data_IF_351451795026
#
_entry.id   IF_351451795026
#
_cell.length_a   1.000
_cell.length_b   1.000
_cell.length_c   1.000
_cell.angle_alpha   90.00
_cell.angle_beta   90.00
_cell.angle_gamma   90.00
#
_symmetry.space_group_name_H-M   'P 1'
#
loop_
_entity.id
_entity.type
_entity.pdbx_description
1 polymer ?
#
# COMPACT_ATOMS: atom_id res chain seq x y z
N UNK A 1 52.56 29.77 45.39
CA UNK A 1 51.87 30.22 44.06
C UNK A 1 52.63 28.96 43.17
N UNK A 2 53.96 29.18 43.38
CA UNK A 2 54.65 28.21 42.14
C UNK A 2 54.21 26.92 42.05
N UNK A 3 54.26 26.05 43.85
CA UNK A 3 53.62 24.69 43.69
C UNK A 3 52.62 24.22 43.12
N UNK A 4 51.49 25.30 43.26
CA UNK A 4 50.20 25.04 42.74
C UNK A 4 49.98 24.91 41.26
N UNK A 5 50.99 25.59 40.10
CA UNK A 5 51.10 25.41 39.26
C UNK A 5 51.51 24.04 38.99
N UNK A 6 52.32 23.69 39.17
CA UNK A 6 53.04 22.52 38.53
C UNK A 6 52.20 21.82 39.52
N UNK A 7 51.75 21.25 40.35
CA UNK A 7 50.49 20.12 40.95
C UNK A 7 49.39 20.63 39.87
N UNK A 8 48.83 21.71 39.33
CA UNK A 8 48.12 21.38 38.17
C UNK A 8 48.13 21.25 36.51
N UNK A 9 49.27 20.75 36.50
CA UNK A 9 49.86 20.98 35.54
C UNK A 9 50.20 19.58 35.75
N UNK A 10 50.69 18.75 36.37
CA UNK A 10 50.78 17.26 36.75
C UNK A 10 49.49 16.41 36.73
N UNK A 11 48.62 17.35 37.37
CA UNK A 11 46.80 16.49 37.17
C UNK A 11 46.35 16.87 35.82
N UNK A 12 46.40 17.69 34.89
CA UNK A 12 46.34 17.47 33.99
C UNK A 12 47.37 16.84 32.82
N UNK A 13 48.39 16.52 32.91
CA UNK A 13 48.80 15.32 32.15
C UNK A 13 48.39 13.75 31.98
N UNK A 14 47.97 14.12 33.56
CA UNK A 14 47.77 12.50 33.96
C UNK A 14 46.27 12.39 33.37
N UNK A 15 45.36 13.05 33.62
CA UNK A 15 44.24 13.19 32.82
C UNK A 15 43.65 13.19 31.56
N UNK A 16 44.95 13.58 30.87
CA UNK A 16 44.93 13.41 29.20
C UNK A 16 45.72 12.45 28.93
N UNK A 17 46.72 11.91 29.59
CA UNK A 17 46.75 10.38 29.64
C UNK A 17 45.77 9.06 29.41
N UNK A 18 45.04 9.27 30.47
CA UNK A 18 43.82 8.56 30.78
C UNK A 18 43.11 9.03 29.97
N UNK A 19 42.52 9.88 29.62
CA UNK A 19 41.45 9.93 28.17
C UNK A 19 41.59 9.55 27.16
N UNK A 20 42.88 9.61 27.08
CA UNK A 20 43.40 9.01 25.47
C UNK A 20 43.36 7.65 25.30
N UNK A 21 43.60 6.75 26.57
CA UNK A 21 43.83 5.75 26.64
C UNK A 21 42.24 4.98 26.62
N UNK A 22 41.21 5.64 27.36
CA UNK A 22 39.42 5.02 27.29
C UNK A 22 38.80 5.67 26.18
N UNK A 23 39.51 6.48 25.04
CA UNK A 23 39.26 6.77 23.49
C UNK A 23 39.74 5.67 22.69
N UNK A 24 40.59 5.07 23.05
CA UNK A 24 41.00 3.62 21.93
C UNK A 24 40.35 2.53 22.32
N UNK A 25 40.16 1.92 23.50
CA UNK A 25 39.40 1.03 23.92
C UNK A 25 38.18 1.27 23.18
N UNK A 26 37.31 2.32 22.80
CA UNK A 26 35.68 2.71 22.46
C UNK A 26 36.11 2.33 21.03
N UNK A 27 36.81 2.64 20.06
CA UNK A 27 37.04 2.79 19.48
C UNK A 27 37.70 1.19 18.72
N UNK A 28 38.42 0.85 19.45
CA UNK A 28 38.31 -0.83 18.69
C UNK A 28 36.81 -1.52 18.86
N UNK A 29 36.70 -1.67 19.98
CA UNK A 29 34.95 -1.69 19.68
C UNK A 29 34.11 -1.51 19.04
N UNK A 30 33.93 -0.42 18.51
CA UNK A 30 33.16 0.21 17.10
C UNK A 30 33.71 -0.59 16.22
N UNK A 31 34.73 -0.80 15.81
CA UNK A 31 35.54 -1.43 14.39
C UNK A 31 35.35 -3.06 14.66
N UNK A 32 35.01 -3.43 15.59
CA UNK A 32 34.27 -5.00 15.54
C UNK A 32 33.31 -4.89 15.54
N UNK A 33 32.58 -4.34 16.14
CA UNK A 33 30.95 -4.32 15.14
C UNK A 33 30.97 -3.59 13.73
N UNK A 34 31.72 -2.75 12.93
CA UNK A 34 31.26 -2.61 12.27
C UNK A 34 31.60 -3.90 11.28
N UNK A 35 32.80 -4.70 11.48
CA UNK A 35 33.18 -6.05 11.05
C UNK A 35 32.19 -6.53 11.00
N UNK A 36 31.57 -6.97 11.95
CA UNK A 36 30.25 -8.07 12.25
C UNK A 36 29.47 -7.70 11.69
N UNK A 37 28.69 -6.24 11.48
CA UNK A 37 27.73 -5.47 10.67
C UNK A 37 27.92 -5.59 9.32
N UNK A 38 29.04 -5.73 8.59
CA UNK A 38 29.52 -6.16 7.16
C UNK A 38 29.42 -7.21 7.05
N UNK A 39 29.60 -8.51 7.64
CA UNK A 39 29.89 -9.98 7.90
C UNK A 39 27.94 -10.07 7.43
N UNK A 40 27.46 -9.81 8.31
CA UNK A 40 25.77 -9.85 8.27
C UNK A 40 25.28 -9.21 6.70
N UNK A 41 26.00 -8.16 6.58
CA UNK A 41 25.35 -7.09 5.75
C UNK A 41 25.50 -8.60 4.04
N UNK A 42 26.68 -8.73 4.14
CA UNK A 42 26.71 -9.90 2.96
C UNK A 42 26.02 -11.20 3.03
N UNK A 43 26.11 -11.65 3.92
CA UNK A 43 25.16 -12.81 4.29
C UNK A 43 23.78 -12.09 3.50
N UNK A 44 23.01 -11.20 4.44
CA UNK A 44 21.66 -10.96 4.08
C UNK A 44 22.03 -10.85 2.46
N UNK A 45 22.76 -10.09 2.20
CA UNK A 45 22.61 -10.11 0.53
C UNK A 45 22.89 -11.40 -0.68
N UNK A 46 23.58 -12.07 0.10
CA UNK A 46 23.13 -13.52 -0.23
C UNK A 46 22.19 -13.81 -0.40
N UNK A 47 21.42 -14.16 0.51
CA UNK A 47 20.06 -14.81 1.26
C UNK A 47 19.18 -13.92 0.25
N UNK A 48 19.14 -12.86 -0.28
CA UNK A 48 18.36 -12.33 -1.12
C UNK A 48 18.30 -12.42 -2.39
N UNK A 49 19.76 -12.50 -2.88
CA UNK A 49 20.46 -13.15 -4.32
C UNK A 49 19.80 -14.49 -4.27
N UNK A 50 19.15 -15.29 -3.51
CA UNK A 50 19.09 -16.61 -3.76
C UNK A 50 17.38 -16.62 -3.68
N UNK A 51 17.00 -16.17 -2.53
CA UNK A 51 15.41 -15.73 -2.78
C UNK A 51 14.95 -15.20 -4.07
N UNK A 52 15.47 -13.93 -4.72
CA UNK A 52 15.96 -13.31 -5.79
C UNK A 52 15.80 -14.96 -7.48
N UNK A 53 16.33 -15.71 -7.27
CA UNK A 53 16.91 -17.04 -7.95
C UNK A 53 15.63 -17.66 -7.86
N UNK A 54 14.80 -18.23 -7.04
CA UNK A 54 14.00 -19.22 -6.50
C UNK A 54 12.60 -18.17 -7.04
N UNK A 55 12.29 -16.73 -6.58
CA UNK A 55 10.98 -16.56 -6.95
C UNK A 55 11.46 -16.65 -8.52
N UNK A 56 12.84 -16.48 -9.62
CA UNK A 56 12.76 -15.72 -10.73
C UNK A 56 11.84 -18.24 -11.51
N UNK A 57 13.01 -18.56 -10.66
CA UNK A 57 12.37 -20.36 -10.85
C UNK A 57 10.73 -20.44 -11.23
N UNK A 58 10.40 -20.20 -9.39
CA UNK A 58 8.74 -19.82 -9.50
C UNK A 58 8.17 -19.34 -10.17
N UNK A 59 8.35 -18.26 -11.13
CA UNK A 59 7.79 -17.21 -11.98
C UNK A 59 7.86 -17.60 -13.55
N UNK A 60 9.17 -18.81 -13.55
CA UNK A 60 8.52 -19.48 -15.21
C UNK A 60 8.18 -20.72 -15.21
N UNK A 61 8.38 -21.11 -13.90
CA UNK A 61 7.00 -21.94 -13.43
C UNK A 61 5.48 -22.06 -13.51
N UNK A 62 5.20 -20.75 -12.94
CA UNK A 62 3.47 -20.68 -12.85
C UNK A 62 3.76 -20.24 -14.38
N UNK A 63 4.44 -19.33 -15.26
CA UNK A 63 4.03 -18.96 -16.55
C UNK A 63 4.14 -20.28 -17.43
N UNK A 64 4.62 -20.93 -17.02
CA UNK A 64 4.29 -22.58 -17.77
C UNK A 64 3.33 -23.07 -17.75
N UNK A 65 2.90 -22.97 -16.27
CA UNK A 65 1.47 -23.64 -16.02
C UNK A 65 0.66 -23.06 -16.41
N UNK A 66 0.44 -21.56 -16.56
CA UNK A 66 -0.72 -21.23 -17.04
C UNK A 66 -0.38 -21.37 -18.74
N UNK A 67 0.43 -21.56 -19.50
CA UNK A 67 0.58 -21.88 -20.74
C UNK A 67 -0.25 -22.91 -21.08
N UNK A 68 0.73 -24.01 -20.56
CA UNK A 68 -0.20 -25.29 -20.56
C UNK A 68 -2.05 -25.59 -20.27
N UNK A 69 -2.18 -24.68 -19.20
CA UNK A 69 -3.66 -24.61 -18.74
C UNK A 69 -4.44 -23.49 -20.01
N UNK A 70 -4.20 -22.51 -20.58
CA UNK A 70 -4.53 -21.97 -21.75
C UNK A 70 -4.65 -22.49 -23.21
N UNK A 71 -3.19 -23.47 -23.08
CA UNK A 71 -3.54 -24.12 -24.59
C UNK A 71 -4.29 -25.45 -24.00
N UNK A 72 -4.51 -26.03 -22.66
CA UNK A 72 -5.80 -26.72 -22.61
C UNK A 72 -7.07 -26.18 -23.01
N UNK A 73 -7.13 -24.90 -22.39
CA UNK A 73 -8.66 -24.16 -22.48
C UNK A 73 -8.68 -24.26 -23.82
N UNK A 74 -7.90 -23.37 -24.64
CA UNK A 74 -8.09 -23.15 -26.41
C UNK A 74 -8.80 -24.48 -26.40
N UNK A 75 -7.80 -25.30 -26.59
CA UNK A 75 -8.02 -27.02 -26.87
C UNK A 75 -9.88 -27.29 -27.10
N UNK A 76 -10.60 -27.13 -25.38
CA UNK A 76 -11.53 -27.38 -25.72
C UNK A 76 -12.31 -25.92 -26.69
N UNK A 77 -12.14 -24.83 -26.47
CA UNK A 77 -13.05 -23.34 -27.55
C UNK A 77 -13.31 -24.34 -29.11
N UNK A 78 -12.15 -24.75 -29.36
CA UNK A 78 -11.80 -25.32 -30.95
C UNK A 78 -12.89 -26.65 -31.24
N UNK A 79 -13.05 -27.81 -30.15
CA UNK A 79 -13.42 -28.87 -29.93
C UNK A 79 -15.43 -28.07 -30.09
N UNK A 80 -15.63 -27.68 -28.94
CA UNK A 80 -17.00 -26.84 -28.60
C UNK A 80 -17.40 -25.74 -30.00
N UNK A 81 -16.57 -25.22 -31.01
CA UNK A 81 -17.10 -24.61 -32.57
C UNK A 81 -17.27 -25.28 -33.18
N UNK A 82 -17.15 -26.99 -32.85
CA UNK A 82 -17.05 -27.60 -34.54
C UNK A 82 -18.25 -28.54 -34.36
N UNK A 83 -19.59 -28.76 -33.06
CA UNK A 83 -20.44 -29.33 -32.98
C UNK A 83 -22.05 -28.68 -33.13
N UNK A 84 -21.34 -27.17 -33.14
CA UNK A 84 -22.89 -26.27 -33.34
C UNK A 84 -23.01 -25.71 -34.27
N UNK A 85 -22.47 -26.53 -35.92
CA UNK A 85 -22.56 -25.76 -37.04
C UNK A 85 -23.63 -26.86 -37.47
N UNK A 86 -25.14 -27.33 -37.66
CA UNK A 86 -25.86 -27.90 -38.33
C UNK A 86 -26.88 -27.79 -37.55
N UNK A 87 -27.28 -26.05 -37.49
CA UNK A 87 -28.66 -26.02 -37.58
C UNK A 87 -28.97 -25.03 -39.22
N UNK A 88 -29.82 -26.32 -39.58
CA UNK A 88 -30.65 -25.39 -40.93
C UNK A 88 -30.81 -24.08 -40.70
N UNK A 89 -31.38 -22.87 -41.05
CA UNK A 89 -31.82 -22.38 -40.85
C UNK A 89 -33.97 -22.20 -41.88
N UNK A 90 -34.34 -22.71 -41.55
CA UNK A 90 -35.66 -22.31 -41.50
C UNK A 90 -36.54 -21.30 -41.22
N UNK A 91 -36.81 -20.31 -42.16
CA UNK A 91 -37.17 -19.03 -41.83
C UNK A 91 -39.09 -19.68 -40.99
N UNK A 92 -39.38 -19.26 -39.94
CA UNK A 92 -40.35 -19.62 -39.27
C UNK A 92 -41.04 -17.76 -39.34
N UNK A 93 -41.13 -16.87 -40.35
CA UNK A 93 -42.06 -16.09 -40.07
C UNK A 93 -43.23 -15.84 -39.44
N UNK A 94 -43.44 -15.74 -38.14
CA UNK A 94 -43.96 -15.44 -37.12
C UNK A 94 -44.89 -14.14 -36.76
N UNK A 95 -45.64 -14.06 -37.67
CA UNK A 95 -46.30 -12.48 -37.83
C UNK A 95 -46.92 -12.06 -36.02
N UNK A 96 -46.22 -11.53 -35.43
CA UNK A 96 -46.75 -11.17 -34.17
C UNK A 96 -47.82 -9.84 -34.14
N UNK A 97 -48.85 -9.96 -34.01
CA UNK A 97 -49.90 -8.55 -34.57
C UNK A 97 -49.99 -8.48 -32.36
N UNK A 98 -49.55 -7.00 -32.93
CA UNK A 98 -49.06 -6.66 -31.30
C UNK A 98 -50.26 -5.50 -31.40
N UNK A 99 -51.53 -5.79 -30.73
CA UNK A 99 -52.46 -4.99 -30.54
C UNK A 99 -52.29 -4.18 -29.46
N UNK A 100 -52.71 -2.78 -29.87
CA UNK A 100 -53.00 -1.38 -29.01
C UNK A 100 -52.41 -1.38 -27.40
N UNK A 101 -51.71 -0.52 -27.12
CA UNK A 101 -52.12 0.45 -25.62
C UNK A 101 -51.49 1.72 -25.95
N UNK A 102 -52.28 2.88 -26.32
CA UNK A 102 -52.49 4.34 -25.88
C UNK A 102 -50.93 4.94 -25.48
N UNK A 103 -51.04 6.17 -26.09
CA UNK A 103 -49.91 7.12 -25.12
C UNK A 103 -50.16 7.88 -24.23
N UNK A 104 -50.01 7.46 -23.27
CA UNK A 104 -49.85 9.02 -22.03
C UNK A 104 -49.00 10.07 -22.42
N UNK A 105 -50.09 10.85 -23.05
CA UNK A 105 -50.33 12.64 -22.66
C UNK A 105 -49.82 13.01 -21.73
N UNK A 106 -48.31 14.00 -21.63
CA UNK A 106 -47.77 14.21 -20.51
C UNK A 106 -48.19 15.67 -21.03
N UNK A 107 -49.20 16.46 -20.34
CA UNK A 107 -49.81 18.09 -20.34
C UNK A 107 -48.45 18.21 -19.52
N UNK A 108 -47.52 19.48 -19.55
CA UNK A 108 -46.80 19.96 -18.56
C UNK A 108 -47.52 21.14 -17.71
N UNK A 109 -48.08 21.56 -16.89
CA UNK A 109 -48.78 22.10 -16.07
C UNK A 109 -47.51 22.89 -15.34
N UNK A 110 -47.58 24.32 -14.87
CA UNK A 110 -47.34 24.66 -14.44
C UNK A 110 -46.61 24.63 -13.05
N UNK A 111 -44.94 24.93 -12.89
CA UNK A 111 -44.17 25.19 -12.22
C UNK A 111 -44.40 26.32 -11.10
N UNK A 112 -45.30 26.56 -10.43
CA UNK A 112 -45.84 27.46 -9.45
C UNK A 112 -44.70 27.29 -8.51
N UNK A 113 -44.08 28.69 -7.93
CA UNK A 113 -43.44 29.48 -7.07
C UNK A 113 -43.40 29.09 -5.63
N UNK A 114 -42.54 28.36 -5.50
CA UNK A 114 -42.37 28.48 -3.74
C UNK A 114 -40.85 29.19 -3.48
N UNK A 115 -41.00 30.22 -2.16
CA UNK A 115 -40.18 30.68 -1.51
C UNK A 115 -38.88 30.39 -0.78
N UNK A 116 -37.67 31.11 -0.65
CA UNK A 116 -36.95 29.99 0.32
C UNK A 116 -37.19 30.39 2.13
N UNK A 117 -37.33 29.55 2.70
CA UNK A 117 -37.60 29.53 3.91
C UNK A 117 -36.23 29.13 4.26
N UNK A 118 -36.02 30.59 5.31
CA UNK A 118 -35.01 30.67 6.25
C UNK A 118 -35.19 29.09 7.31
N UNK A 119 -34.16 28.40 7.48
CA UNK A 119 -34.06 27.64 8.71
C UNK A 119 -33.05 27.32 9.52
N UNK A 120 -33.23 28.67 10.31
CA UNK A 120 -32.03 28.27 11.46
C UNK A 120 -32.40 27.02 11.90
N UNK A 121 -31.56 25.98 12.14
CA UNK A 121 -31.34 24.48 13.07
C UNK A 121 -30.53 24.36 13.82
N UNK A 122 -30.34 25.29 14.87
CA UNK A 122 -29.35 24.44 16.08
C UNK A 122 -30.13 23.32 16.25
N UNK A 123 -29.03 22.18 16.51
CA UNK A 123 -29.71 21.17 17.45
C UNK A 123 -28.94 19.54 17.29
N UNK A 124 -28.23 18.96 17.62
CA UNK A 124 -27.54 17.78 17.63
C UNK A 124 -28.35 16.43 16.67
N UNK A 125 -28.43 16.58 15.74
CA UNK A 125 -29.14 15.05 15.22
C UNK A 125 -28.16 14.72 13.84
N UNK A 126 -27.76 13.51 14.29
CA UNK A 126 -26.93 12.64 13.15
C UNK A 126 -27.67 12.93 12.02
N UNK A 127 -27.25 13.08 10.64
CA UNK A 127 -27.76 12.43 9.55
C UNK A 127 -27.23 11.49 9.18
N UNK A 128 -28.25 10.28 9.23
CA UNK A 128 -28.08 9.17 8.48
C UNK A 128 -28.43 8.95 7.35
N UNK A 129 -27.21 9.11 6.12
CA UNK A 129 -27.72 9.32 5.03
C UNK A 129 -27.86 7.64 4.38
N UNK A 130 -29.13 7.13 3.69
CA UNK A 130 -29.49 6.09 3.55
C UNK A 130 -28.29 5.71 2.11
N UNK A 131 -27.15 5.15 2.12
CA UNK A 131 -26.47 4.20 1.24
C UNK A 131 -27.25 3.25 0.33
N UNK A 132 -27.85 4.05 -0.61
CA UNK A 132 -28.10 3.04 -2.08
C UNK A 132 -27.03 2.34 -2.54
N UNK A 133 -27.02 1.08 -2.72
CA UNK A 133 -26.00 0.34 -3.60
C UNK A 133 -26.33 0.35 -5.23
N UNK A 134 -25.74 0.92 -5.84
CA UNK A 134 -25.71 -0.25 -7.06
C UNK A 134 -24.07 0.65 -8.14
N UNK A 135 -23.72 -0.85 -8.19
CA UNK A 135 -22.84 -0.90 -9.32
C UNK A 135 -22.42 0.35 -10.44
N UNK A 136 -21.22 0.80 -11.17
CA UNK A 136 -20.03 0.66 -11.93
C UNK A 136 -19.28 0.81 -11.81
N UNK A 137 -18.22 -0.46 -12.50
CA UNK A 137 -16.99 0.10 -13.41
C UNK A 137 -15.81 0.43 -12.95
N UNK A 138 -15.33 -0.47 -12.29
CA UNK A 138 -13.41 0.04 -12.56
C UNK A 138 -12.77 0.26 -10.94
N UNK A 139 -12.67 -0.65 -9.82
CA UNK A 139 -11.88 -0.38 -9.24
C UNK A 139 -10.97 -1.95 -9.13
N UNK A 140 -9.54 -1.59 -9.52
CA UNK A 140 -8.64 -3.02 -8.79
C UNK A 140 -8.69 -2.96 -7.24
N UNK A 141 -8.56 -4.16 -7.02
CA UNK A 141 -9.43 -5.35 -6.12
C UNK A 141 -8.06 -4.55 -5.08
N UNK A 142 -8.37 -3.92 -4.13
CA UNK A 142 -7.53 -3.67 -2.13
C UNK A 142 -8.42 -4.83 -2.01
N UNK A 143 -7.74 -6.05 -1.62
CA UNK A 143 -8.65 -6.94 -0.87
C UNK A 143 -8.43 -6.89 0.47
N UNK A 144 -9.44 -6.99 1.28
CA UNK A 144 -9.48 -7.06 2.41
C UNK A 144 -9.08 -8.67 3.29
N UNK A 145 -8.39 -8.27 3.95
CA UNK A 145 -7.45 -10.06 4.17
C UNK A 145 -6.79 -9.56 5.50
N UNK A 146 -7.20 -9.86 6.53
CA UNK A 146 -6.65 -10.24 8.01
C UNK A 146 -5.55 -9.53 8.49
N UNK A 147 -5.44 -9.51 10.02
CA UNK A 147 -4.23 -8.91 10.69
C UNK A 147 -2.80 -9.47 10.85
N UNK A 148 -1.86 -9.52 9.54
CA UNK A 148 -0.64 -9.93 9.33
C UNK A 148 -0.07 -9.26 8.26
N UNK A 149 -0.54 -7.93 7.88
CA UNK A 149 0.23 -7.31 6.93
C UNK A 149 1.35 -7.05 6.84
N UNK A 150 2.68 -8.04 6.28
CA UNK A 150 3.56 -7.29 5.70
C UNK A 150 3.62 -5.77 5.22
N UNK A 151 4.37 -5.50 5.89
CA UNK A 151 4.62 -3.98 5.59
C UNK A 151 4.73 -3.83 4.21
N UNK A 152 3.73 -3.56 3.51
CA UNK A 152 4.26 -3.40 1.66
C UNK A 152 4.96 -2.26 1.51
N UNK A 153 5.79 -2.15 0.29
CA UNK A 153 7.34 -1.94 0.57
C UNK A 153 6.87 0.04 0.67
N UNK A 154 6.10 0.86 -0.13
CA UNK A 154 5.53 1.70 0.06
C UNK A 154 5.47 2.21 1.39
N UNK A 155 4.91 1.60 2.45
CA UNK A 155 5.01 2.09 4.05
C UNK A 155 6.00 1.49 4.72
N UNK A 156 7.56 0.67 4.82
CA UNK A 156 8.70 0.55 4.55
C UNK A 156 9.03 2.09 3.79
N UNK A 157 9.08 2.78 3.30
CA UNK A 157 9.81 3.74 2.60
C UNK A 157 9.49 4.72 3.09
N UNK A 158 7.88 5.01 3.65
CA UNK A 158 7.47 6.08 4.24
C UNK A 158 7.96 6.27 5.34
N UNK A 159 8.45 4.84 6.17
CA UNK A 159 9.05 5.27 7.34
C UNK A 159 10.54 5.52 7.48
N UNK A 160 11.08 5.00 6.62
CA UNK A 160 12.43 5.33 6.46
C UNK A 160 12.59 6.74 6.54
N UNK A 161 11.76 7.67 5.14
CA UNK A 161 12.04 9.29 5.81
C UNK A 161 11.34 9.52 6.74
N UNK A 162 10.66 9.13 7.30
CA UNK A 162 10.12 10.02 8.54
C UNK A 162 11.33 9.74 9.66
N UNK A 163 12.06 8.44 9.60
CA UNK A 163 12.84 8.14 10.36
C UNK A 163 14.39 9.23 10.03
N UNK A 164 14.70 9.67 8.83
CA UNK A 164 15.46 10.53 8.09
C UNK A 164 14.95 12.22 8.52
N UNK A 165 13.67 12.45 9.50
CA UNK A 165 13.57 13.58 9.74
C UNK A 165 12.20 14.32 8.62
N UNK A 166 12.13 13.44 7.29
CA UNK A 166 11.45 14.67 6.48
C UNK A 166 10.62 14.40 6.97
N UNK A 167 9.42 15.92 6.37
CA UNK A 167 8.10 16.49 6.93
C UNK A 167 7.43 15.50 6.38
N UNK A 168 5.82 14.91 6.91
CA UNK A 168 4.58 14.32 6.07
C UNK A 168 4.37 14.83 4.52
N UNK A 169 4.89 16.51 4.09
CA UNK A 169 4.04 17.07 3.02
C UNK A 169 5.23 16.69 2.45
N UNK A 170 6.71 16.72 2.59
CA UNK A 170 7.77 16.07 1.59
C UNK A 170 7.42 14.78 1.39
N UNK A 171 7.49 14.07 2.23
CA UNK A 171 7.09 12.39 1.54
C UNK A 171 5.80 11.95 0.76
N UNK A 172 4.76 12.93 1.07
CA UNK A 172 3.87 13.30 0.21
C UNK A 172 3.98 13.27 -1.10
N UNK A 173 4.99 14.27 -1.47
CA UNK A 173 5.37 15.08 -2.34
C UNK A 173 6.47 14.26 -2.97
N UNK A 174 7.58 13.85 -1.94
CA UNK A 174 8.14 13.06 -3.02
C UNK A 174 7.74 11.35 -3.61
N UNK A 175 6.63 10.92 -2.97
CA UNK A 175 6.30 9.48 -3.14
C UNK A 175 5.12 9.54 -3.93
N UNK A 176 4.91 10.85 -4.67
CA UNK A 176 3.61 11.07 -5.14
C UNK A 176 2.17 10.53 -4.37
N UNK A 177 2.15 10.92 -3.23
CA UNK A 177 1.38 10.32 -2.51
C UNK A 177 0.30 11.12 -1.68
N UNK A 178 -0.65 10.94 -1.24
CA UNK A 178 -1.84 11.85 -0.62
C UNK A 178 -1.27 12.06 1.14
N UNK A 179 -1.26 13.05 1.19
CA UNK A 179 -0.87 13.78 2.69
C UNK A 179 -1.57 13.00 3.86
N UNK A 180 -2.86 12.95 3.61
CA UNK A 180 -3.90 11.71 4.25
C UNK A 180 -3.57 10.52 4.20
N UNK A 181 -3.02 10.21 3.92
CA UNK A 181 -1.75 8.21 3.65
C UNK A 181 -1.01 8.23 3.83
N UNK A 182 -0.03 8.76 3.86
CA UNK A 182 1.06 9.24 4.54
C UNK A 182 1.02 9.64 6.31
N UNK A 183 -0.21 10.13 6.75
CA UNK A 183 -0.35 10.63 8.11
C UNK A 183 -0.96 9.27 8.88
N UNK A 184 -1.68 8.52 8.07
CA UNK A 184 -2.32 6.93 8.16
C UNK A 184 -1.77 5.79 8.47
N UNK A 185 -0.67 5.66 7.32
CA UNK A 185 0.52 4.68 7.37
C UNK A 185 1.28 5.09 8.59
N UNK A 186 1.50 6.48 9.07
CA UNK A 186 2.75 6.43 10.38
C UNK A 186 1.83 6.77 11.56
N UNK A 187 0.72 6.68 11.64
CA UNK A 187 -0.33 5.96 12.59
C UNK A 187 -0.43 5.36 12.67
N UNK A 188 -0.63 3.60 12.17
CA UNK A 188 -0.33 3.01 11.88
C UNK A 188 0.66 2.65 12.82
N UNK A 189 2.13 2.84 12.37
CA UNK A 189 3.01 2.21 13.05
C UNK A 189 3.34 2.46 14.27
N UNK A 190 2.90 3.48 14.55
CA UNK A 190 2.57 3.78 15.97
C UNK A 190 1.86 3.22 16.78
N UNK A 191 0.56 2.84 16.28
CA UNK A 191 -0.40 2.22 17.04
C UNK A 191 -0.23 0.56 17.09
N UNK A 192 0.84 0.41 16.33
CA UNK A 192 1.27 -1.03 15.69
C UNK A 192 2.29 -0.85 16.89
N UNK A 193 3.19 -0.86 17.28
CA UNK A 193 4.08 -0.57 18.28
C UNK A 193 3.41 -0.70 19.50
N UNK A 194 2.57 0.24 19.90
CA UNK A 194 1.89 0.44 21.18
C UNK A 194 0.84 -0.84 21.79
N UNK A 195 1.12 -1.77 20.70
CA UNK A 195 0.26 -3.12 20.64
C UNK A 195 1.13 -4.19 21.41
N UNK A 196 2.20 -3.86 20.77
CA UNK A 196 3.50 -5.40 20.85
C UNK A 196 4.72 -4.47 21.85
N UNK A 197 4.56 -3.23 22.64
CA UNK A 197 5.18 -2.98 23.67
C UNK A 197 4.36 -3.23 24.95
#
# INVERSE_FOLDING_TARGET
MVYLLVFLAAVFTGLAVWSGRVQTAVRRQEMEDYKVLRADLIQTKKEVITLLGQMEQVSVKIVEEIEAKVEEARQYEVRSRKDDHDIPNNEISEKFDTDRSEDPNVTGEDAKKAKPVNSKLTGNNTIVFPRRHDTTGIEPASGTGSPGQELTAKHQMVYALAQLGFSGEEIARQMNIGKGEVMLMLQLKRKGEEVNA
#
